data_IF_217188322587
#
_entry.id   IF_217188322587
#
_cell.length_a   1.000
_cell.length_b   1.000
_cell.length_c   1.000
_cell.angle_alpha   90.00
_cell.angle_beta   90.00
_cell.angle_gamma   90.00
#
_symmetry.space_group_name_H-M   'P 1'
#
loop_
_entity.id
_entity.type
_entity.pdbx_description
1 polymer ?
#
# COMPACT_ATOMS: atom_id res chain seq x y z
N UNK A 1 -72.91 -0.41 -32.74
CA UNK A 1 -72.68 -1.82 -31.83
C UNK A 1 -71.69 -2.73 -31.71
N UNK A 2 -70.37 -2.45 -31.90
CA UNK A 2 -69.54 -3.23 -31.22
C UNK A 2 -68.83 -3.44 -29.91
N UNK A 3 -68.48 -4.90 -29.56
CA UNK A 3 -68.24 -5.25 -28.74
C UNK A 3 -66.63 -4.58 -28.15
N UNK A 4 -66.95 -4.68 -26.78
CA UNK A 4 -65.55 -4.03 -25.75
C UNK A 4 -64.88 -5.57 -25.61
N UNK A 5 -64.02 -5.04 -26.02
CA UNK A 5 -62.71 -6.31 -25.23
C UNK A 5 -61.88 -5.88 -24.19
N UNK A 6 -61.77 -6.81 -23.03
CA UNK A 6 -61.35 -7.07 -21.84
C UNK A 6 -59.76 -7.11 -22.11
N UNK A 7 -58.66 -6.47 -21.69
CA UNK A 7 -57.08 -6.84 -21.69
C UNK A 7 -57.27 -7.25 -20.44
N UNK A 8 -56.99 -8.57 -19.89
CA UNK A 8 -56.58 -8.61 -18.30
C UNK A 8 -54.74 -8.43 -18.91
N UNK A 9 -54.82 -7.80 -17.47
CA UNK A 9 -53.20 -7.49 -17.24
C UNK A 9 -52.60 -8.86 -16.83
N UNK A 10 -51.90 -9.87 -16.92
CA UNK A 10 -50.73 -10.82 -16.25
C UNK A 10 -49.87 -9.65 -15.58
N UNK A 11 -50.18 -9.34 -14.13
CA UNK A 11 -48.66 -9.32 -13.81
C UNK A 11 -47.78 -10.50 -13.88
N UNK A 12 -46.44 -10.15 -14.33
CA UNK A 12 -45.30 -10.93 -14.40
C UNK A 12 -44.72 -10.24 -13.05
N UNK A 13 -44.55 -11.53 -12.58
CA UNK A 13 -43.91 -11.59 -11.14
C UNK A 13 -42.37 -11.73 -11.20
N UNK A 14 -41.69 -10.70 -11.47
CA UNK A 14 -39.93 -11.12 -11.55
C UNK A 14 -39.36 -12.00 -10.30
N UNK A 15 -39.52 -13.23 -11.02
CA UNK A 15 -38.77 -14.06 -9.84
C UNK A 15 -36.77 -12.89 -9.68
N UNK A 16 -36.89 -12.91 -8.90
CA UNK A 16 -34.95 -12.46 -8.30
C UNK A 16 -34.56 -14.00 -8.90
N UNK A 17 -33.69 -13.24 -10.07
CA UNK A 17 -32.80 -14.26 -10.82
C UNK A 17 -31.56 -14.00 -9.18
N UNK A 18 -31.44 -14.70 -8.45
CA UNK A 18 -30.17 -15.13 -7.44
C UNK A 18 -28.93 -15.24 -8.22
N UNK A 19 -28.42 -14.25 -8.88
CA UNK A 19 -26.84 -14.59 -9.24
C UNK A 19 -26.07 -15.42 -7.90
N UNK A 20 -25.46 -16.92 -8.89
CA UNK A 20 -24.73 -17.28 -8.24
C UNK A 20 -23.25 -16.62 -7.62
N UNK A 21 -23.41 -16.65 -6.11
CA UNK A 21 -22.78 -16.47 -5.88
C UNK A 21 -20.92 -16.99 -6.03
N UNK A 22 -19.93 -16.50 -6.19
CA UNK A 22 -18.57 -16.91 -7.05
C UNK A 22 -18.28 -18.11 -5.62
N UNK A 23 -18.40 -19.15 -6.15
CA UNK A 23 -17.69 -20.82 -5.46
C UNK A 23 -16.43 -20.20 -5.17
N UNK A 24 -15.90 -19.86 -4.03
CA UNK A 24 -15.25 -20.24 -3.11
C UNK A 24 -14.34 -21.59 -3.22
N UNK A 25 -13.47 -22.01 -4.00
CA UNK A 25 -12.79 -22.54 -4.19
C UNK A 25 -11.42 -22.19 -3.62
N UNK A 26 -11.43 -22.73 -2.49
CA UNK A 26 -10.08 -22.06 -1.30
C UNK A 26 -8.98 -22.61 -2.18
N UNK A 27 -8.56 -21.44 -2.79
CA UNK A 27 -7.31 -21.88 -3.24
C UNK A 27 -6.36 -22.18 -2.46
N UNK A 28 -5.53 -23.23 -2.46
CA UNK A 28 -4.53 -23.79 -1.87
C UNK A 28 -3.43 -22.99 -1.64
N UNK A 29 -2.85 -22.89 -0.24
CA UNK A 29 -1.41 -22.82 0.47
C UNK A 29 -0.25 -23.50 -0.81
N UNK A 30 0.89 -22.75 -0.54
CA UNK A 30 1.98 -23.24 -1.52
C UNK A 30 2.52 -24.86 -1.07
N UNK A 31 3.02 -25.85 -1.82
CA UNK A 31 3.14 -26.71 -1.23
C UNK A 31 4.46 -26.57 -0.13
N UNK A 32 5.00 -27.29 0.54
CA UNK A 32 7.06 -27.21 1.28
C UNK A 32 7.81 -27.18 0.01
N UNK A 33 7.80 -28.06 -1.05
CA UNK A 33 8.50 -27.68 -2.16
C UNK A 33 8.48 -26.45 -2.70
N UNK A 34 7.49 -25.93 -3.01
CA UNK A 34 7.46 -24.73 -3.46
C UNK A 34 7.90 -23.36 -3.03
N UNK A 35 7.68 -23.39 -1.58
CA UNK A 35 8.34 -22.50 -0.48
C UNK A 35 9.83 -22.80 -0.18
N UNK A 36 10.30 -23.82 -0.69
CA UNK A 36 11.83 -24.00 -0.76
C UNK A 36 12.08 -23.79 -1.98
N UNK A 37 11.50 -23.88 -2.80
CA UNK A 37 12.19 -23.69 -4.47
C UNK A 37 11.97 -21.91 -4.28
N UNK A 38 11.28 -21.59 -3.89
CA UNK A 38 11.17 -19.68 -3.83
C UNK A 38 11.91 -19.61 -2.86
N UNK A 39 12.47 -20.03 -1.75
CA UNK A 39 13.81 -19.40 -0.55
C UNK A 39 14.97 -19.41 -1.29
N UNK A 40 15.44 -20.81 -2.43
CA UNK A 40 16.84 -20.95 -3.18
C UNK A 40 17.00 -19.48 -4.17
N UNK A 41 16.00 -18.92 -4.38
CA UNK A 41 16.10 -17.62 -5.01
C UNK A 41 16.47 -16.47 -4.14
N UNK A 42 16.71 -16.30 -2.52
CA UNK A 42 16.54 -15.32 -1.97
C UNK A 42 18.49 -15.54 -1.32
N UNK A 43 19.01 -15.13 -1.64
CA UNK A 43 20.69 -14.70 -1.46
C UNK A 43 21.00 -14.65 0.18
N UNK A 44 20.26 -13.61 0.54
CA UNK A 44 20.46 -13.67 1.63
C UNK A 44 20.07 -14.59 3.00
N UNK A 45 19.27 -15.50 2.71
CA UNK A 45 19.45 -17.07 3.53
C UNK A 45 20.36 -17.61 3.55
N UNK A 46 21.20 -17.09 2.65
CA UNK A 46 22.68 -18.24 2.93
C UNK A 46 23.50 -17.58 3.82
N UNK A 47 23.23 -16.09 4.46
CA UNK A 47 23.79 -15.28 5.65
C UNK A 47 23.16 -15.99 6.73
N UNK A 48 24.47 -16.29 7.73
CA UNK A 48 24.27 -16.91 8.97
C UNK A 48 23.51 -15.33 9.76
N UNK A 49 22.84 -16.02 10.74
CA UNK A 49 22.19 -14.62 12.18
C UNK A 49 23.56 -14.57 13.28
N UNK A 50 23.64 -13.79 14.04
CA UNK A 50 24.27 -13.58 14.70
C UNK A 50 25.24 -14.67 15.66
N UNK A 51 24.17 -15.57 16.00
CA UNK A 51 24.60 -16.61 16.53
C UNK A 51 25.15 -18.00 15.96
N UNK A 52 25.48 -17.40 14.58
CA UNK A 52 25.71 -18.48 13.78
C UNK A 52 24.97 -19.22 12.82
N UNK A 53 23.42 -19.78 13.55
CA UNK A 53 22.43 -19.94 13.25
C UNK A 53 21.69 -19.91 11.84
N UNK A 54 20.94 -20.05 11.07
CA UNK A 54 20.21 -20.08 10.22
C UNK A 54 19.41 -18.70 10.48
N UNK A 55 19.17 -17.94 9.30
CA UNK A 55 18.98 -16.48 9.87
C UNK A 55 17.04 -17.02 9.94
N UNK A 56 16.38 -16.30 10.70
CA UNK A 56 14.65 -16.68 10.43
C UNK A 56 13.75 -14.68 10.59
N UNK A 57 13.92 -14.66 9.11
CA UNK A 57 13.31 -13.01 8.66
C UNK A 57 12.48 -13.22 8.78
N UNK A 58 11.74 -12.46 9.52
CA UNK A 58 10.33 -11.81 10.10
C UNK A 58 9.72 -10.57 10.00
N UNK A 59 10.61 -9.88 9.34
CA UNK A 59 10.15 -8.29 9.25
C UNK A 59 10.05 -7.85 8.01
N UNK A 60 9.21 -8.62 7.55
CA UNK A 60 8.77 -8.34 5.68
C UNK A 60 7.88 -7.41 5.82
N UNK A 61 6.99 -6.93 7.03
CA UNK A 61 6.76 -5.87 6.52
C UNK A 61 6.97 -4.15 6.85
N UNK A 62 8.46 -3.99 7.39
CA UNK A 62 9.29 -2.97 7.23
C UNK A 62 9.85 -3.34 5.49
N UNK A 63 10.60 -4.28 5.16
CA UNK A 63 11.13 -3.84 3.84
C UNK A 63 11.05 -5.58 3.14
N UNK A 64 10.76 -6.09 2.48
CA UNK A 64 11.23 -7.35 1.83
C UNK A 64 12.12 -7.53 1.23
N UNK A 65 12.68 -9.01 1.37
CA UNK A 65 14.04 -9.44 0.87
C UNK A 65 13.87 -9.26 -0.44
N UNK A 66 15.28 -9.59 -0.89
CA UNK A 66 15.08 -9.97 -2.86
C UNK A 66 15.82 -10.73 -3.44
N UNK A 67 14.83 -11.33 -4.43
CA UNK A 67 15.25 -12.45 -5.06
C UNK A 67 16.49 -12.43 -5.81
N UNK A 68 17.49 -13.25 -6.48
CA UNK A 68 18.35 -12.96 -7.12
C UNK A 68 18.26 -12.07 -8.59
N UNK A 69 17.41 -12.44 -8.88
CA UNK A 69 16.93 -12.27 -10.48
C UNK A 69 16.65 -10.60 -10.20
N UNK A 70 15.88 -10.47 -9.35
CA UNK A 70 15.62 -8.67 -8.99
C UNK A 70 16.87 -8.17 -8.67
N UNK A 71 18.16 -8.73 -8.40
CA UNK A 71 19.08 -7.59 -7.93
C UNK A 71 20.29 -7.61 -9.40
N UNK A 72 20.13 -8.93 -9.85
CA UNK A 72 20.96 -8.95 -11.42
C UNK A 72 20.53 -7.92 -12.17
N UNK A 73 18.55 -7.39 -12.29
CA UNK A 73 18.23 -6.99 -13.32
C UNK A 73 18.63 -5.59 -12.77
N UNK A 74 18.67 -5.15 -11.89
CA UNK A 74 19.00 -3.78 -11.45
C UNK A 74 20.73 -3.71 -11.94
N UNK A 75 21.52 -4.78 -11.27
CA UNK A 75 23.31 -4.29 -11.74
C UNK A 75 23.27 -4.74 -13.18
N UNK A 76 22.79 -5.57 -13.91
CA UNK A 76 22.64 -5.65 -15.90
C UNK A 76 22.00 -4.46 -15.99
N UNK A 77 21.21 -3.76 -15.82
CA UNK A 77 21.13 -2.48 -16.67
C UNK A 77 22.29 -1.48 -16.69
N UNK A 78 23.12 -1.22 -15.11
CA UNK A 78 24.03 -0.59 -15.39
C UNK A 78 25.26 -0.86 -16.02
N UNK A 79 25.56 -2.25 -16.45
CA UNK A 79 26.05 -3.12 -17.66
C UNK A 79 26.10 -2.96 -18.52
N UNK A 80 24.79 -2.66 -19.33
CA UNK A 80 24.08 -2.80 -20.69
C UNK A 80 23.72 -1.95 -21.06
N UNK A 81 22.42 -1.01 -20.09
CA UNK A 81 21.64 -0.46 -20.80
C UNK A 81 21.60 0.74 -20.08
N UNK A 82 22.45 1.46 -19.73
CA UNK A 82 22.67 3.00 -19.04
C UNK A 82 22.65 3.96 -20.39
N UNK A 83 21.87 4.58 -20.45
CA UNK A 83 21.31 5.49 -21.39
C UNK A 83 20.63 6.45 -20.86
N UNK A 84 20.18 8.06 -21.13
CA UNK A 84 19.30 9.11 -21.07
C UNK A 84 18.06 8.74 -21.85
N UNK A 85 17.43 8.12 -21.12
CA UNK A 85 15.53 7.94 -21.60
C UNK A 85 15.30 9.24 -21.99
N UNK A 86 14.52 8.97 -23.37
CA UNK A 86 13.64 10.13 -23.50
C UNK A 86 14.19 11.51 -24.03
N UNK A 87 15.32 11.66 -23.91
CA UNK A 87 16.36 12.38 -24.63
C UNK A 87 16.89 12.37 -25.48
N UNK A 88 17.49 11.43 -26.07
CA UNK A 88 18.50 11.46 -26.88
C UNK A 88 18.08 10.26 -27.87
N UNK A 89 19.08 10.61 -29.69
CA UNK A 89 18.53 9.56 -30.93
C UNK A 89 19.49 8.38 -30.73
N UNK A 90 20.38 8.13 -30.01
CA UNK A 90 21.16 7.12 -30.22
C UNK A 90 20.79 5.85 -29.30
N UNK A 91 21.53 4.63 -29.71
CA UNK A 91 20.25 3.26 -29.45
C UNK A 91 20.54 2.85 -28.27
N UNK A 92 21.39 3.37 -27.46
CA UNK A 92 21.68 2.83 -25.92
C UNK A 92 20.24 3.58 -25.05
N UNK A 93 20.02 5.08 -25.70
CA UNK A 93 18.79 6.03 -24.62
C UNK A 93 17.44 5.25 -25.02
N UNK A 94 17.47 4.73 -26.37
CA UNK A 94 15.88 4.26 -26.59
C UNK A 94 15.82 3.03 -25.87
N UNK A 95 16.61 1.88 -25.91
CA UNK A 95 16.94 0.64 -25.10
C UNK A 95 16.72 1.22 -23.04
N UNK A 96 17.41 2.10 -22.93
CA UNK A 96 16.82 2.99 -21.26
C UNK A 96 15.41 3.56 -21.18
N UNK A 97 14.76 4.11 -22.21
CA UNK A 97 13.69 4.51 -22.14
C UNK A 97 12.53 3.24 -22.17
N UNK A 98 12.86 2.57 -23.51
CA UNK A 98 11.89 1.19 -23.37
C UNK A 98 11.92 0.57 -21.86
N UNK A 99 13.02 0.30 -21.26
CA UNK A 99 13.03 -0.33 -20.07
C UNK A 99 12.66 0.37 -19.17
N UNK A 100 12.50 1.28 -19.05
CA UNK A 100 11.86 2.36 -18.21
C UNK A 100 10.17 2.32 -18.44
N UNK A 101 9.63 2.59 -19.35
CA UNK A 101 8.28 2.15 -19.91
C UNK A 101 7.61 0.78 -19.68
N UNK A 102 8.32 0.29 -20.07
CA UNK A 102 7.96 -1.64 -20.12
C UNK A 102 7.55 -1.50 -18.50
N UNK A 103 8.85 -1.03 -17.61
CA UNK A 103 8.40 -1.15 -16.21
C UNK A 103 7.07 -0.23 -15.67
N UNK A 104 6.96 0.70 -16.27
CA UNK A 104 5.81 1.29 -15.93
C UNK A 104 3.93 0.67 -16.29
N UNK A 105 4.65 -0.02 -17.30
CA UNK A 105 3.50 -0.93 -18.09
C UNK A 105 3.20 -2.39 -17.01
N UNK A 106 4.40 -2.89 -16.54
CA UNK A 106 4.49 -4.26 -16.04
C UNK A 106 3.95 -3.74 -14.81
N UNK A 107 4.45 -2.36 -13.56
CA UNK A 107 4.25 -2.40 -12.66
C UNK A 107 2.01 -2.03 -12.30
N UNK A 108 2.11 -1.46 -13.46
CA UNK A 108 0.60 -1.02 -13.31
C UNK A 108 -0.68 -2.09 -13.57
N UNK A 109 0.34 -3.07 -14.62
CA UNK A 109 -0.82 -4.16 -14.80
C UNK A 109 -1.13 -4.95 -14.16
N UNK A 110 0.16 -5.17 -12.95
CA UNK A 110 0.61 -5.96 -11.27
C UNK A 110 -0.76 -5.74 -10.54
N UNK A 111 -1.01 -4.53 -10.56
CA UNK A 111 -2.36 -3.96 -10.04
C UNK A 111 -3.76 -3.51 -10.44
N UNK A 112 -3.79 -4.07 -12.05
CA UNK A 112 -4.79 -3.91 -12.93
C UNK A 112 -5.43 -2.51 -13.42
N UNK A 113 -3.92 -1.20 -13.82
CA UNK A 113 -4.13 -0.40 -13.78
C UNK A 113 -3.49 -0.26 -14.85
N UNK A 114 -3.41 1.25 -16.02
CA UNK A 114 -3.12 1.33 -17.33
C UNK A 114 -1.61 2.11 -16.49
N UNK A 115 -0.48 2.10 -17.51
CA UNK A 115 0.76 2.81 -17.51
C UNK A 115 0.53 4.30 -17.59
N UNK A 116 -0.34 4.22 -18.65
CA UNK A 116 -0.79 6.10 -18.10
C UNK A 116 -1.54 6.88 -16.79
N UNK A 117 -1.99 5.50 -15.87
CA UNK A 117 -2.31 6.08 -14.60
C UNK A 117 -1.09 5.57 -13.34
N UNK A 118 -0.29 5.36 -13.82
CA UNK A 118 1.01 5.12 -13.10
C UNK A 118 2.53 6.05 -13.28
N UNK A 119 2.24 6.90 -12.04
CA UNK A 119 3.43 7.86 -11.69
C UNK A 119 4.99 7.42 -10.92
N UNK A 120 5.66 7.34 -11.41
CA UNK A 120 7.15 7.04 -10.52
C UNK A 120 7.09 8.07 -9.56
N UNK A 121 7.47 7.10 -8.31
CA UNK A 121 7.87 8.26 -7.25
C UNK A 121 9.16 7.87 -6.35
N UNK A 122 9.63 8.18 -5.42
CA UNK A 122 10.89 7.67 -4.98
C UNK A 122 10.19 6.17 -4.01
N UNK A 123 9.28 6.49 -3.14
CA UNK A 123 8.12 5.94 -2.59
C UNK A 123 6.99 6.42 -2.38
N UNK A 124 5.60 5.38 -1.48
CA UNK A 124 4.78 5.82 -1.53
C UNK A 124 4.66 6.76 -0.33
N UNK A 125 5.64 7.10 0.74
CA UNK A 125 5.70 8.70 1.27
C UNK A 125 5.81 9.78 0.50
N UNK A 126 6.05 9.63 -0.99
CA UNK A 126 6.35 10.66 -1.50
C UNK A 126 4.84 10.90 -2.52
N UNK A 127 5.00 10.20 -3.07
CA UNK A 127 3.23 9.47 -3.68
C UNK A 127 1.93 10.38 -3.06
N UNK A 128 2.04 9.45 -1.66
CA UNK A 128 0.92 10.39 -0.77
C UNK A 128 1.06 12.37 -0.73
N UNK A 129 2.48 12.41 -0.32
CA UNK A 129 2.68 13.84 -0.84
C UNK A 129 2.04 14.38 -2.10
N UNK A 130 2.67 13.91 -2.81
CA UNK A 130 2.56 14.40 -4.07
C UNK A 130 1.16 14.41 -4.19
N UNK A 131 -0.32 14.07 -3.73
CA UNK A 131 -1.36 14.45 -3.85
C UNK A 131 -1.90 15.46 -2.85
N UNK A 132 -1.01 15.53 -1.47
CA UNK A 132 -1.39 16.37 -0.48
C UNK A 132 -1.28 17.80 -0.91
N UNK A 133 0.17 17.74 -1.48
CA UNK A 133 0.76 19.12 -2.02
C UNK A 133 -0.15 19.93 -3.30
N UNK A 134 -0.65 19.07 -4.43
CA UNK A 134 -1.23 19.15 -5.75
C UNK A 134 -2.83 19.95 -4.94
N UNK A 135 -3.12 19.15 -3.96
CA UNK A 135 -4.34 19.68 -3.20
C UNK A 135 -3.84 20.66 -2.62
N UNK A 136 -3.17 21.07 -1.95
CA UNK A 136 -2.55 22.56 -1.37
C UNK A 136 -2.37 23.82 -2.16
N UNK A 137 -1.50 23.40 -3.80
CA UNK A 137 -1.22 23.90 -4.92
C UNK A 137 -2.88 24.36 -5.30
N UNK A 138 -3.53 23.42 -5.63
CA UNK A 138 -4.95 24.18 -5.96
C UNK A 138 -5.64 25.00 -4.97
N UNK A 139 -5.73 24.41 -4.05
CA UNK A 139 -6.26 25.49 -2.78
C UNK A 139 -5.70 26.73 -2.90
N UNK A 140 -4.28 26.96 -2.69
CA UNK A 140 -3.84 28.34 -2.70
C UNK A 140 -3.70 29.20 -3.66
N UNK A 141 -4.73 28.82 -5.31
CA UNK A 141 -4.39 29.48 -6.42
C UNK A 141 -3.30 29.60 -7.07
N UNK A 142 -2.53 28.47 -6.26
CA UNK A 142 -1.34 28.70 -7.34
C UNK A 142 -1.38 27.84 -8.63
N UNK A 143 -2.04 27.42 -8.98
CA UNK A 143 -2.23 26.54 -10.05
C UNK A 143 -1.62 27.25 -11.31
N UNK A 144 -0.33 27.10 -11.16
CA UNK A 144 0.48 27.41 -12.23
C UNK A 144 0.46 27.07 -13.98
N UNK A 145 -0.40 25.85 -13.90
CA UNK A 145 -0.64 25.26 -14.74
C UNK A 145 -1.55 26.40 -15.97
N UNK A 146 -2.44 27.19 -15.28
CA UNK A 146 -3.51 28.01 -16.22
C UNK A 146 -3.72 29.52 -16.25
N UNK A 147 -2.34 30.32 -16.51
CA UNK A 147 -2.15 31.65 -16.08
C UNK A 147 -2.99 32.69 -16.27
N UNK A 148 -3.62 32.58 -14.72
CA UNK A 148 -4.60 32.89 -13.61
C UNK A 148 -5.65 33.44 -13.97
N UNK A 149 -6.81 32.40 -14.86
CA UNK A 149 -7.86 32.48 -14.94
C UNK A 149 -8.49 31.67 -13.94
N UNK A 150 -9.81 32.24 -13.79
CA UNK A 150 -10.40 31.68 -12.81
C UNK A 150 -10.92 30.11 -13.41
N UNK A 151 -10.92 29.20 -12.39
CA UNK A 151 -11.53 27.60 -12.89
C UNK A 151 -12.88 27.99 -13.25
N UNK A 152 -13.39 27.03 -14.11
CA UNK A 152 -14.95 27.33 -14.64
C UNK A 152 -15.40 26.35 -13.44
N UNK A 153 -16.81 26.44 -13.24
CA UNK A 153 -17.55 25.52 -12.12
C UNK A 153 -17.49 24.45 -12.19
N UNK A 154 -17.45 23.61 -13.69
CA UNK A 154 -17.14 22.49 -13.78
C UNK A 154 -15.90 21.77 -13.99
N UNK A 155 -14.91 22.61 -13.24
CA UNK A 155 -13.12 22.17 -13.69
C UNK A 155 -12.98 21.06 -12.68
N UNK A 156 -13.00 19.62 -13.25
CA UNK A 156 -12.35 18.87 -11.96
C UNK A 156 -11.11 19.21 -10.76
N UNK A 157 -10.27 20.14 -11.30
CA UNK A 157 -9.43 20.89 -10.41
C UNK A 157 -10.03 21.26 -9.19
N UNK A 158 -11.85 21.48 -9.49
CA UNK A 158 -12.31 22.26 -7.81
C UNK A 158 -12.58 21.22 -7.31
N UNK A 159 -12.29 19.91 -7.53
CA UNK A 159 -12.44 18.48 -6.46
C UNK A 159 -11.38 18.72 -5.97
N UNK A 160 -9.82 19.24 -6.32
CA UNK A 160 -8.61 19.43 -5.43
C UNK A 160 -8.31 20.69 -4.57
N UNK A 161 -9.58 21.65 -4.01
CA UNK A 161 -9.38 22.86 -3.92
C UNK A 161 -10.48 22.56 -2.45
N UNK A 162 -9.82 22.71 -1.49
CA UNK A 162 -10.42 22.19 -0.01
C UNK A 162 -9.90 23.86 1.27
N UNK A 163 -10.55 24.18 1.81
CA UNK A 163 -10.55 24.97 2.81
C UNK A 163 -11.01 25.14 4.23
N UNK A 164 -11.31 26.27 4.76
CA UNK A 164 -12.32 26.33 5.86
C UNK A 164 -13.54 25.84 6.40
N UNK A 165 -13.97 25.18 7.56
CA UNK A 165 -15.25 23.90 7.11
C UNK A 165 -15.16 22.87 6.25
N UNK A 166 -14.23 22.32 5.12
CA UNK A 166 -14.01 21.10 4.80
C UNK A 166 -12.99 20.05 5.75
N UNK A 167 -13.11 18.73 5.42
CA UNK A 167 -12.78 17.84 6.19
C UNK A 167 -11.78 16.86 5.36
N UNK A 168 -10.65 16.74 6.10
CA UNK A 168 -9.98 15.36 5.64
C UNK A 168 -10.01 14.20 6.52
N UNK A 169 -10.37 12.83 5.80
CA UNK A 169 -10.55 12.05 6.96
C UNK A 169 -9.71 10.58 6.61
N UNK A 170 -8.98 10.41 8.26
CA UNK A 170 -7.80 9.56 8.04
C UNK A 170 -8.58 8.29 8.87
N UNK A 171 -7.76 6.96 8.85
CA UNK A 171 -7.81 5.95 10.17
C UNK A 171 -6.82 6.20 11.38
N UNK A 172 -7.52 5.78 12.46
CA UNK A 172 -6.58 5.88 13.22
C UNK A 172 -5.06 4.80 13.11
N UNK A 173 -5.20 3.92 12.29
CA UNK A 173 -4.40 2.91 12.03
C UNK A 173 -3.39 3.44 10.89
N UNK A 174 -3.19 4.29 10.28
CA UNK A 174 -2.95 5.44 9.41
C UNK A 174 -0.52 4.68 9.69
N UNK A 175 -0.09 4.66 9.01
CA UNK A 175 1.35 4.76 9.04
C UNK A 175 1.44 6.27 8.61
N UNK A 176 2.61 6.84 9.67
CA UNK A 176 2.74 8.36 9.72
C UNK A 176 3.19 8.66 8.19
N UNK A 177 3.36 8.20 7.06
CA UNK A 177 3.41 8.82 5.42
C UNK A 177 2.03 9.03 5.11
N UNK A 178 0.85 8.40 5.79
CA UNK A 178 -0.52 8.42 5.01
C UNK A 178 -1.21 9.52 6.36
N UNK A 179 -0.51 9.74 7.36
CA UNK A 179 -0.99 10.94 8.24
C UNK A 179 -0.60 12.24 8.28
N UNK A 180 0.67 12.18 7.90
CA UNK A 180 1.23 13.41 8.49
C UNK A 180 0.97 14.67 7.44
N UNK A 181 1.09 14.47 6.06
CA UNK A 181 1.11 15.22 4.96
C UNK A 181 -0.36 15.25 5.10
N UNK A 182 -1.98 14.95 5.67
CA UNK A 182 -2.82 15.53 5.85
C UNK A 182 -3.16 16.52 6.71
N UNK A 183 -2.63 15.91 7.77
CA UNK A 183 -1.86 17.02 8.76
C UNK A 183 -1.52 18.45 8.07
N UNK A 184 -0.37 18.27 7.70
CA UNK A 184 0.09 19.33 6.77
C UNK A 184 -1.04 20.19 5.87
N UNK A 185 -1.56 19.56 5.38
CA UNK A 185 -2.46 20.21 4.07
C UNK A 185 -3.42 20.58 5.35
N UNK A 186 -4.25 20.41 6.06
CA UNK A 186 -5.35 21.08 6.63
C UNK A 186 -4.56 22.21 7.83
N UNK A 187 -3.27 22.00 8.37
CA UNK A 187 -2.46 23.17 9.37
C UNK A 187 -2.57 24.72 8.02
N UNK A 188 -2.14 23.98 6.71
CA UNK A 188 -2.05 25.36 5.49
C UNK A 188 -3.11 25.77 5.41
N UNK A 189 -4.27 24.59 5.15
CA UNK A 189 -5.28 25.20 4.11
C UNK A 189 -6.79 25.87 5.43
N UNK A 190 -6.51 25.16 6.39
CA UNK A 190 -7.86 25.88 7.32
C UNK A 190 -8.86 24.52 7.38
N UNK A 191 -8.73 23.36 6.72
CA UNK A 191 -9.66 22.45 6.56
C UNK A 191 -9.36 21.45 8.12
N UNK A 192 -10.53 20.83 8.31
CA UNK A 192 -10.11 19.96 9.83
C UNK A 192 -10.08 18.23 9.34
N UNK A 193 -9.12 17.87 10.24
CA UNK A 193 -9.16 16.64 10.20
C UNK A 193 -9.85 15.83 10.89
N UNK A 194 -10.43 14.42 10.28
CA UNK A 194 -11.03 13.66 10.99
C UNK A 194 -10.65 12.38 11.34
N UNK A 195 -10.67 11.63 11.62
CA UNK A 195 -10.31 10.05 11.72
C UNK A 195 -11.37 9.16 12.26
N UNK A 196 -11.59 7.76 11.37
CA UNK A 196 -11.97 6.62 11.64
C UNK A 196 -11.93 6.07 12.83
N UNK A 197 -12.39 5.46 14.09
CA UNK A 197 -11.65 4.82 14.84
C UNK A 197 -12.03 3.76 14.67
N UNK A 198 -11.02 2.65 15.79
CA UNK A 198 -10.83 1.16 15.99
C UNK A 198 -11.77 0.45 16.84
N UNK A 199 -11.99 -0.71 16.78
CA UNK A 199 -12.54 -1.68 17.55
C UNK A 199 -11.56 -1.88 18.42
N UNK A 200 -12.06 -3.06 19.85
CA UNK A 200 -10.42 -2.92 20.95
C UNK A 200 -9.91 -3.74 20.24
N UNK A 201 -9.84 -4.92 19.01
CA UNK A 201 -8.86 -5.92 18.44
C UNK A 201 -8.36 -5.12 17.26
N UNK A 202 -8.57 -3.69 17.07
CA UNK A 202 -7.71 -2.95 16.07
C UNK A 202 -8.27 -3.26 14.67
N UNK A 203 -9.23 -3.52 14.71
CA UNK A 203 -10.03 -3.27 13.22
C UNK A 203 -10.80 -2.22 13.23
N UNK A 204 -10.83 -1.67 12.04
CA UNK A 204 -12.30 -0.46 11.44
C UNK A 204 -13.34 -1.03 12.29
N UNK A 205 -13.90 0.57 13.32
CA UNK A 205 -14.89 0.46 13.93
C UNK A 205 -15.74 1.19 12.97
N UNK A 206 -17.07 0.23 12.11
CA UNK A 206 -17.65 0.96 10.90
C UNK A 206 -18.60 1.47 11.53
N UNK A 207 -18.93 1.49 13.50
CA UNK A 207 -19.97 2.56 13.46
C UNK A 207 -19.47 3.91 13.78
N UNK A 208 -18.16 4.36 13.45
CA UNK A 208 -17.65 5.48 13.37
C UNK A 208 -17.64 6.01 12.18
N UNK A 209 -18.51 5.50 10.70
CA UNK A 209 -18.10 5.64 9.93
C UNK A 209 -19.15 7.12 9.43
N UNK A 210 -20.04 7.85 10.44
CA UNK A 210 -20.70 9.15 10.21
C UNK A 210 -19.92 9.86 10.46
N UNK A 211 -18.18 9.93 10.54
CA UNK A 211 -17.67 11.02 10.66
C UNK A 211 -17.29 11.50 8.63
N UNK A 212 -17.72 10.63 8.16
CA UNK A 212 -17.24 10.59 7.21
C UNK A 212 -18.99 11.31 6.34
N UNK A 213 -19.10 12.82 6.32
CA UNK A 213 -20.10 14.09 5.68
C UNK A 213 -19.52 14.99 4.32
N UNK A 214 -20.93 15.44 4.26
CA UNK A 214 -21.02 16.16 2.72
C UNK A 214 -19.31 17.09 2.70
N UNK A 215 -19.22 17.47 4.22
CA UNK A 215 -18.08 17.99 3.90
C UNK A 215 -16.03 17.55 3.62
N UNK A 216 -17.00 16.35 4.03
CA UNK A 216 -15.46 15.64 3.53
C UNK A 216 -14.88 15.65 2.15
N UNK A 217 -13.53 15.87 1.86
CA UNK A 217 -13.05 16.05 0.72
C UNK A 217 -12.03 15.03 0.28
N UNK A 218 -11.55 14.80 1.47
CA UNK A 218 -10.51 13.25 1.12
C UNK A 218 -10.20 12.40 2.26
N UNK A 219 -10.31 11.29 1.59
CA UNK A 219 -10.56 10.05 2.43
C UNK A 219 -9.29 9.57 2.30
N UNK A 220 -8.32 9.49 2.66
CA UNK A 220 -7.08 8.59 3.11
C UNK A 220 -7.25 7.74 4.11
N UNK A 221 -6.54 6.39 3.24
CA UNK A 221 -7.14 5.48 4.43
C UNK A 221 -5.98 4.42 3.72
N UNK A 222 -5.45 3.47 5.06
CA UNK A 222 -4.54 1.95 4.94
C UNK A 222 -5.53 0.98 4.41
N UNK A 223 -5.22 0.45 2.99
CA UNK A 223 -5.86 -0.87 3.27
C UNK A 223 -5.70 -2.06 3.94
N UNK A 224 -4.47 -2.16 4.48
CA UNK A 224 -4.21 -3.27 5.44
C UNK A 224 -2.72 -2.75 6.65
N UNK A 225 -3.03 -2.70 7.52
CA UNK A 225 -2.55 -2.35 8.76
C UNK A 225 -1.31 -3.12 8.87
N UNK A 226 -0.24 -2.19 9.05
CA UNK A 226 1.28 -2.41 8.95
C UNK A 226 1.41 -3.42 10.25
N UNK A 227 0.63 -2.30 11.62
CA UNK A 227 1.15 -3.02 13.09
C UNK A 227 -0.10 -4.00 13.11
N UNK A 228 -1.45 -3.90 13.71
CA UNK A 228 -2.50 -5.04 13.56
C UNK A 228 -2.04 -6.21 12.39
N UNK A 229 -2.32 -5.87 10.88
CA UNK A 229 -2.91 -6.57 9.54
C UNK A 229 -4.34 -6.45 9.49
N UNK A 230 -5.05 -5.73 10.33
CA UNK A 230 -6.46 -6.01 9.57
C UNK A 230 -6.41 -5.50 8.64
N UNK A 231 -6.88 -5.46 7.45
CA UNK A 231 -7.83 -4.79 6.33
C UNK A 231 -9.31 -4.06 6.67
N UNK A 232 -8.58 -3.03 5.76
CA UNK A 232 -10.11 -2.22 5.81
C UNK A 232 -11.14 -2.67 4.98
N UNK A 233 -12.55 -2.62 5.80
CA UNK A 233 -13.46 -3.29 4.21
C UNK A 233 -13.71 -1.96 3.55
N UNK A 234 -13.28 -1.71 2.30
CA UNK A 234 -13.41 -0.69 1.08
C UNK A 234 -14.90 -0.69 0.87
N UNK A 235 -15.26 -1.88 0.99
CA UNK A 235 -16.71 -2.32 0.45
C UNK A 235 -18.05 -1.44 1.01
N UNK A 236 -17.48 -0.91 2.44
CA UNK A 236 -18.19 -0.24 3.30
C UNK A 236 -18.53 0.77 3.22
N UNK A 237 -16.94 1.57 3.00
CA UNK A 237 -16.22 2.77 3.11
C UNK A 237 -16.85 4.06 1.73
N UNK A 238 -16.51 2.81 0.51
CA UNK A 238 -15.71 3.39 -0.65
C UNK A 238 -17.34 4.18 -1.21
N UNK A 239 -18.44 3.52 -1.11
CA UNK A 239 -20.01 4.30 -1.45
C UNK A 239 -20.47 5.01 -0.84
N UNK A 240 -20.12 5.56 0.75
CA UNK A 240 -19.87 6.65 1.45
C UNK A 240 -18.99 7.65 1.13
N UNK A 241 -17.72 7.55 1.01
CA UNK A 241 -16.87 8.49 0.41
C UNK A 241 -17.34 9.54 -1.12
N UNK A 242 -17.47 8.29 -1.48
CA UNK A 242 -18.32 8.64 -3.23
C UNK A 242 -19.52 9.52 -2.89
N UNK A 243 -20.10 8.83 -2.16
CA UNK A 243 -21.67 9.75 -2.14
C UNK A 243 -21.41 11.41 -1.38
N UNK A 244 -20.65 11.15 -0.61
CA UNK A 244 -19.82 12.36 -0.30
C UNK A 244 -18.87 13.32 -1.22
N UNK A 245 -18.65 12.62 -1.93
CA UNK A 245 -17.85 13.58 -3.04
C UNK A 245 -16.24 13.26 -2.65
N UNK A 246 -16.18 12.76 -2.06
CA UNK A 246 -14.54 12.77 -1.29
C UNK A 246 -13.64 12.35 -2.61
N UNK A 247 -12.44 12.41 -2.55
CA UNK A 247 -11.21 12.08 -3.12
C UNK A 247 -10.82 10.95 -2.03
N UNK A 248 -10.70 9.90 -2.59
CA UNK A 248 -10.22 8.94 -1.77
C UNK A 248 -8.88 8.06 -2.55
N UNK A 249 -7.82 8.23 -1.28
CA UNK A 249 -6.27 7.95 -1.44
C UNK A 249 -6.57 6.61 -0.52
N UNK A 250 -5.69 5.22 -1.35
CA UNK A 250 -5.71 4.26 -0.93
C UNK A 250 -4.45 3.97 -0.51
N UNK A 251 -3.60 3.22 0.97
CA UNK A 251 -2.20 3.36 1.16
C UNK A 251 -2.16 1.94 1.12
N UNK A 252 -2.08 1.27 -0.01
CA UNK A 252 -1.71 -0.21 -0.67
C UNK A 252 -0.50 -0.79 0.19
N UNK A 253 0.79 0.13 0.58
CA UNK A 253 2.41 -0.50 0.78
C UNK A 253 2.32 -1.92 1.39
N UNK A 254 1.01 -2.45 2.61
CA UNK A 254 1.33 -3.59 2.82
C UNK A 254 0.42 -4.81 2.22
N UNK A 255 -0.71 -4.41 1.26
CA UNK A 255 -1.26 -5.44 0.81
C UNK A 255 -1.14 -6.09 -0.44
N UNK A 256 0.05 -4.81 -1.29
CA UNK A 256 0.42 -4.98 -3.13
C UNK A 256 1.11 -6.28 -3.22
N UNK A 257 2.15 -6.91 -1.96
CA UNK A 257 2.88 -8.36 -2.08
C UNK A 257 1.67 -8.76 -1.57
N UNK A 258 0.73 -8.97 -0.81
CA UNK A 258 0.24 -9.94 -0.32
C UNK A 258 -1.20 -10.50 -0.95
N UNK A 259 -1.63 -9.21 -1.79
CA UNK A 259 -3.35 -9.25 -2.46
C UNK A 259 -3.37 -9.21 -3.60
N UNK A 260 -4.06 -9.95 -4.58
CA UNK A 260 -4.36 -9.76 -5.72
C UNK A 260 -4.96 -8.25 -6.03
N UNK A 261 -4.51 -7.24 -6.06
CA UNK A 261 -4.99 -5.87 -6.44
C UNK A 261 -5.47 -5.92 -7.56
N UNK A 262 -6.82 -4.96 -7.82
CA UNK A 262 -7.43 -4.59 -9.22
C UNK A 262 -7.72 -2.80 -9.23
N UNK A 263 -6.67 -1.87 -9.52
CA UNK A 263 -7.15 -0.71 -9.75
C UNK A 263 -8.70 -0.47 -10.34
N UNK A 264 -8.84 -0.95 -11.08
CA UNK A 264 -9.77 -0.52 -11.86
C UNK A 264 -11.57 -1.44 -10.96
N UNK A 265 -11.04 -2.35 -10.60
CA UNK A 265 -12.07 -3.09 -9.50
C UNK A 265 -12.32 -1.92 -8.35
N UNK A 266 -10.87 -1.03 -7.60
CA UNK A 266 -10.96 -0.64 -6.96
C UNK A 266 -11.57 0.90 -7.06
N UNK A 267 -10.92 1.24 -8.18
CA UNK A 267 -11.91 2.67 -9.08
C UNK A 267 -13.56 2.93 -8.83
N UNK A 268 -13.56 1.62 -10.04
CA UNK A 268 -15.54 1.24 -9.87
C UNK A 268 -16.26 1.22 -8.02
N UNK A 269 -15.38 0.71 -7.33
CA UNK A 269 -15.88 1.35 -5.87
C UNK A 269 -15.82 2.48 -5.26
N UNK A 270 -15.20 3.17 -6.20
CA UNK A 270 -14.54 4.43 -5.25
C UNK A 270 -13.43 5.51 -5.17
N UNK A 271 -12.35 4.43 -5.24
CA UNK A 271 -10.86 4.21 -5.26
C UNK A 271 -10.45 5.64 -6.63
N UNK A 272 -10.03 6.55 -6.12
CA UNK A 272 -9.73 7.44 -7.06
C UNK A 272 -8.00 7.23 -7.19
N UNK A 273 -7.22 6.86 -6.64
CA UNK A 273 -5.81 6.68 -6.22
C UNK A 273 -5.71 5.82 -5.33
N UNK A 274 -4.36 5.09 -5.38
CA UNK A 274 -3.28 4.25 -4.69
C UNK A 274 -1.95 4.19 -4.62
N UNK A 275 -1.33 4.10 -3.82
CA UNK A 275 0.37 4.10 -3.75
C UNK A 275 1.09 3.01 -3.31
N UNK A 276 1.70 2.76 -4.09
CA UNK A 276 2.90 1.47 -3.89
C UNK A 276 4.31 1.70 -3.47
N UNK A 277 5.05 1.20 -2.45
CA UNK A 277 6.35 1.12 -2.39
C UNK A 277 7.65 -0.13 -2.54
N UNK A 278 8.04 0.09 -4.11
CA UNK A 278 8.58 -1.34 -4.61
C UNK A 278 9.43 -2.09 -3.52
N UNK A 279 9.95 -1.83 -2.51
CA UNK A 279 10.91 -2.30 -1.37
C UNK A 279 10.29 -3.37 -0.70
N UNK A 280 8.67 -3.62 -0.87
CA UNK A 280 7.86 -4.31 0.28
C UNK A 280 7.41 -5.38 -0.81
N UNK A 281 7.45 -5.19 -2.21
CA UNK A 281 6.98 -5.81 -3.10
C UNK A 281 8.28 -7.06 -3.75
N UNK A 282 9.04 -7.30 -3.32
CA UNK A 282 10.59 -7.75 -3.56
C UNK A 282 11.65 -6.85 -4.29
N UNK A 283 11.04 -5.81 -4.62
CA UNK A 283 11.48 -4.86 -5.68
C UNK A 283 12.94 -3.89 -5.18
N UNK A 284 13.63 -3.29 -6.18
CA UNK A 284 14.43 -2.41 -5.14
C UNK A 284 14.28 -0.99 -4.34
N UNK A 285 14.80 -0.58 -3.74
CA UNK A 285 14.53 0.81 -2.78
C UNK A 285 15.03 1.87 -3.96
N UNK A 286 14.31 2.86 -2.95
CA UNK A 286 14.63 4.74 -3.79
C UNK A 286 13.24 4.61 -5.03
N UNK A 287 12.14 3.84 -5.23
CA UNK A 287 11.27 3.81 -6.23
C UNK A 287 10.01 3.89 -5.65
N UNK A 288 9.01 4.13 -5.94
CA UNK A 288 7.68 3.93 -5.42
C UNK A 288 6.70 4.04 -6.45
N UNK A 289 5.15 4.17 -6.57
CA UNK A 289 4.33 4.58 -7.42
C UNK A 289 3.12 5.30 -6.22
N UNK A 290 2.61 6.08 -7.22
CA UNK A 290 1.33 7.01 -7.11
C UNK A 290 0.53 6.02 -8.43
N UNK A 291 -0.75 5.17 -8.23
CA UNK A 291 -1.54 4.87 -9.39
C UNK A 291 -2.80 5.64 -8.67
N UNK A 292 -3.66 6.45 -10.26
CA UNK A 292 -4.55 7.52 -10.01
C UNK A 292 -5.03 7.28 -11.37
N UNK A 293 -6.64 7.95 -11.23
CA UNK A 293 -7.08 8.09 -12.50
C UNK A 293 -6.63 9.12 -13.42
N UNK A 294 -6.33 8.86 -14.94
CA UNK A 294 -6.27 10.06 -15.73
C UNK A 294 -6.65 11.56 -15.67
N UNK A 295 -7.97 11.25 -15.13
CA UNK A 295 -8.83 12.56 -14.93
C UNK A 295 -8.27 13.05 -13.41
N UNK A 296 -7.65 12.52 -12.86
CA UNK A 296 -7.09 12.97 -11.44
C UNK A 296 -5.85 13.38 -11.78
N UNK A 297 -4.93 12.87 -12.48
CA UNK A 297 -3.79 13.27 -12.68
C UNK A 297 -3.79 14.54 -14.04
N UNK A 298 -4.84 14.63 -14.95
CA UNK A 298 -5.13 15.62 -15.62
C UNK A 298 -5.30 17.07 -14.77
N UNK A 299 -6.59 16.79 -13.93
CA UNK A 299 -6.46 17.98 -12.55
C UNK A 299 -5.66 18.02 -11.77
N UNK A 300 -4.59 17.32 -11.15
CA UNK A 300 -3.67 17.79 -10.54
C UNK A 300 -2.66 18.68 -10.96
N UNK A 301 -2.26 19.92 -10.17
CA UNK A 301 -1.41 20.78 -10.74
C UNK A 301 0.26 20.20 -10.70
N UNK A 302 1.42 20.15 -11.21
CA UNK A 302 3.00 19.56 -10.87
C UNK A 302 3.05 20.17 -10.09
N UNK A 303 3.50 19.27 -8.67
CA UNK A 303 4.40 19.86 -7.34
C UNK A 303 5.74 20.25 -7.67
N UNK A 304 6.66 18.71 -8.31
CA UNK A 304 7.81 18.84 -8.36
C UNK A 304 8.08 19.08 -9.71
N UNK A 305 8.56 20.41 -9.96
CA UNK A 305 8.72 21.19 -11.29
C UNK A 305 10.69 21.10 -11.63
N UNK A 306 10.94 21.09 -13.01
CA UNK A 306 12.26 20.81 -13.61
C UNK A 306 12.28 20.56 -14.91
N UNK A 307 13.77 19.77 -15.02
CA UNK A 307 13.63 19.20 -16.84
C UNK A 307 12.64 17.56 -16.71
N UNK A 308 12.54 17.39 -17.89
CA UNK A 308 11.87 15.80 -18.32
C UNK A 308 10.28 16.16 -18.46
N UNK A 309 9.88 17.00 -17.23
CA UNK A 309 7.84 17.65 -17.25
C UNK A 309 7.80 18.42 -17.78
N UNK A 310 8.44 19.43 -18.33
CA UNK A 310 8.15 20.46 -19.40
C UNK A 310 7.77 20.29 -21.10
N UNK A 311 7.55 20.50 -21.31
CA UNK A 311 6.92 21.02 -22.75
C UNK A 311 7.41 21.71 -23.33
N UNK A 312 7.35 23.38 -23.20
CA UNK A 312 7.94 24.26 -23.71
C UNK A 312 8.42 25.46 -22.30
N UNK A 313 9.55 25.68 -22.27
CA UNK A 313 10.24 26.64 -21.82
C UNK A 313 10.46 28.27 -21.84
N UNK A 314 10.17 29.10 -21.48
CA UNK A 314 10.73 30.45 -21.82
C UNK A 314 11.16 31.67 -20.34
N UNK A 315 11.80 32.33 -20.65
CA UNK A 315 11.94 33.05 -18.99
C UNK A 315 10.68 33.41 -18.41
N UNK A 316 9.45 33.57 -19.10
CA UNK A 316 8.52 34.40 -18.60
C UNK A 316 7.60 33.38 -18.13
N UNK A 317 7.58 31.91 -18.28
CA UNK A 317 6.61 30.74 -18.25
C UNK A 317 7.33 29.41 -18.66
N UNK A 318 6.19 28.73 -18.31
CA UNK A 318 6.54 27.09 -18.40
C UNK A 318 5.16 26.78 -18.73
N UNK A 319 5.08 25.67 -19.76
CA UNK A 319 4.00 24.31 -19.83
C UNK A 319 4.61 23.40 -19.73
N UNK A 320 3.66 22.19 -19.39
CA UNK A 320 3.94 21.08 -18.89
C UNK A 320 3.44 19.83 -19.40
N UNK A 321 4.02 18.61 -19.55
CA UNK A 321 3.74 17.94 -20.27
C UNK A 321 2.20 16.74 -19.46
N UNK A 322 1.90 15.99 -19.93
CA UNK A 322 0.57 15.41 -19.93
C UNK A 322 0.65 14.10 -19.49
N UNK A 323 -0.20 13.96 -18.43
CA UNK A 323 -0.21 12.06 -17.80
C UNK A 323 1.04 12.13 -16.96
N UNK A 324 1.72 10.90 -16.30
CA UNK A 324 2.97 10.94 -15.87
C UNK A 324 4.08 11.57 -15.52
N UNK A 325 4.56 11.82 -17.12
CA UNK A 325 5.53 12.42 -17.04
C UNK A 325 5.47 13.73 -16.25
N UNK A 326 4.09 14.79 -16.08
CA UNK A 326 4.12 15.63 -15.35
C UNK A 326 4.61 15.62 -13.95
N UNK A 327 4.83 14.62 -13.63
CA UNK A 327 4.70 14.35 -11.97
C UNK A 327 6.75 14.26 -11.87
N UNK A 328 7.09 13.41 -13.03
CA UNK A 328 8.65 12.55 -12.91
C UNK A 328 9.38 13.71 -13.16
N UNK A 329 10.03 14.98 -12.88
CA UNK A 329 10.54 15.90 -12.97
C UNK A 329 12.20 15.31 -12.53
N UNK A 330 13.26 15.41 -13.61
CA UNK A 330 14.54 14.94 -13.05
C UNK A 330 14.72 13.47 -13.91
N UNK A 331 16.08 13.56 -13.82
CA UNK A 331 16.62 12.18 -13.89
C UNK A 331 15.79 10.48 -13.66
N UNK A 332 15.29 10.11 -14.25
CA UNK A 332 14.02 8.65 -14.04
C UNK A 332 15.21 7.84 -12.80
N UNK A 333 14.80 7.09 -11.71
CA UNK A 333 15.43 5.82 -12.15
C UNK A 333 15.54 4.69 -12.24
N UNK A 334 15.99 4.59 -13.70
CA UNK A 334 15.99 3.50 -14.94
C UNK A 334 16.28 1.75 -14.00
N UNK A 335 17.51 1.91 -12.81
CA UNK A 335 17.62 0.54 -13.04
C UNK A 335 17.03 0.11 -11.71
N UNK A 336 16.34 1.16 -10.94
CA UNK A 336 15.19 0.79 -9.99
C UNK A 336 13.87 0.08 -10.54
N UNK A 337 13.51 0.90 -11.69
CA UNK A 337 12.39 0.48 -12.21
C UNK A 337 12.44 -0.94 -13.32
N UNK A 338 13.31 -0.97 -13.84
CA UNK A 338 13.78 -2.42 -14.45
C UNK A 338 13.83 -3.67 -13.41
N UNK A 339 14.51 -3.30 -11.87
CA UNK A 339 14.47 -4.17 -10.47
C UNK A 339 13.12 -4.32 -10.29
N UNK A 340 12.19 -3.50 -10.25
CA UNK A 340 10.90 -3.47 -9.88
C UNK A 340 9.83 -4.06 -10.97
N UNK A 341 10.17 -3.97 -11.80
CA UNK A 341 9.04 -4.86 -13.32
C UNK A 341 9.47 -6.74 -13.11
N UNK A 342 11.12 -6.84 -12.76
CA UNK A 342 11.94 -8.41 -12.35
C UNK A 342 10.70 -8.28 -11.26
N UNK A 343 10.82 -7.78 -10.05
CA UNK A 343 10.21 -7.87 -8.60
C UNK A 343 8.62 -8.00 -9.27
N UNK A 344 7.80 -7.61 -9.61
CA UNK A 344 6.15 -8.16 -10.10
C UNK A 344 6.20 -9.15 -10.61
N UNK A 345 7.13 -9.07 -12.27
CA UNK A 345 6.77 -10.41 -12.93
C UNK A 345 6.82 -12.03 -11.85
N UNK A 346 7.83 -11.82 -11.18
CA UNK A 346 7.89 -12.79 -9.88
C UNK A 346 7.40 -12.87 -8.79
N UNK A 347 6.34 -12.08 -8.48
CA UNK A 347 5.31 -12.08 -7.89
C UNK A 347 4.36 -12.27 -7.94
N UNK A 348 4.04 -12.50 -9.60
CA UNK A 348 2.89 -13.12 -10.37
C UNK A 348 2.70 -14.36 -10.44
N UNK A 349 4.58 -15.12 -10.67
CA UNK A 349 4.42 -16.40 -11.17
C UNK A 349 4.24 -16.63 -9.75
N UNK A 350 4.55 -16.64 -8.30
CA UNK A 350 4.36 -17.31 -7.39
C UNK A 350 2.61 -17.39 -7.08
N UNK A 351 1.84 -16.18 -7.64
CA UNK A 351 0.82 -16.07 -7.38
C UNK A 351 0.16 -15.49 -6.11
N UNK A 352 -0.53 -14.31 -5.99
CA UNK A 352 -0.30 -13.68 -4.44
C UNK A 352 -1.99 -14.46 -3.96
N UNK A 353 -2.79 -15.26 -4.98
CA UNK A 353 -3.70 -15.63 -3.82
C UNK A 353 -3.12 -17.03 -2.89
N UNK A 354 -2.18 -17.67 -3.50
CA UNK A 354 -1.69 -18.87 -3.10
C UNK A 354 -0.58 -18.38 -1.74
N UNK A 355 0.46 -17.27 -2.44
CA UNK A 355 1.15 -16.75 -1.02
C UNK A 355 0.10 -16.37 -0.06
N UNK A 356 -0.92 -15.41 0.05
CA UNK A 356 -1.87 -15.43 0.59
C UNK A 356 -2.29 -16.65 1.69
N UNK A 357 -2.69 -17.25 0.95
CA UNK A 357 -3.28 -18.60 1.40
C UNK A 357 -1.95 -19.08 2.69
N UNK A 358 -0.77 -19.13 2.27
CA UNK A 358 0.20 -19.75 2.90
C UNK A 358 0.58 -18.90 3.96
N UNK A 359 0.27 -17.70 4.40
CA UNK A 359 0.69 -16.57 5.10
C UNK A 359 -0.43 -16.96 6.30
N UNK A 360 -1.88 -17.01 5.67
CA UNK A 360 -2.67 -17.37 6.78
C UNK A 360 -2.50 -18.42 7.75
N UNK A 361 -2.23 -19.75 7.02
CA UNK A 361 -1.50 -20.81 7.93
C UNK A 361 -0.66 -20.06 9.02
N UNK A 362 0.63 -19.63 7.83
CA UNK A 362 1.54 -18.94 9.29
C UNK A 362 1.07 -18.64 10.74
N UNK A 363 0.21 -17.30 10.19
CA UNK A 363 -0.10 -16.46 11.21
C UNK A 363 -1.14 -17.04 12.03
N UNK A 364 -1.81 -18.55 11.77
CA UNK A 364 -2.94 -18.86 12.79
C UNK A 364 -1.44 -19.59 13.60
N UNK A 365 -0.64 -20.52 12.99
CA UNK A 365 0.39 -21.03 14.01
C UNK A 365 0.67 -19.96 14.93
N UNK A 366 1.35 -18.95 14.40
CA UNK A 366 2.12 -17.86 15.19
C UNK A 366 0.56 -17.47 16.19
N UNK A 367 -0.53 -17.37 16.11
CA UNK A 367 -1.39 -17.13 16.83
C UNK A 367 -1.60 -18.10 18.00
N UNK A 368 -1.68 -19.13 17.53
CA UNK A 368 -1.83 -20.13 18.34
C UNK A 368 -0.93 -20.85 19.43
N UNK A 369 0.37 -20.17 19.21
CA UNK A 369 1.47 -20.38 19.61
C UNK A 369 1.69 -19.27 20.81
N UNK A 370 1.28 -17.82 20.47
CA UNK A 370 1.36 -16.65 21.58
C UNK A 370 0.52 -16.85 22.32
N UNK A 371 -0.54 -17.16 22.45
CA UNK A 371 -1.48 -17.53 22.60
C UNK A 371 -1.61 -18.01 24.64
N UNK A 372 -0.82 -19.13 24.16
CA UNK A 372 0.21 -19.86 25.20
C UNK A 372 1.08 -19.13 26.28
N UNK A 373 1.53 -17.98 25.61
CA UNK A 373 2.63 -17.23 26.56
C UNK A 373 2.06 -15.84 27.45
N UNK A 374 2.29 -16.84 28.70
CA UNK A 374 1.39 -15.85 30.03
C UNK A 374 2.16 -14.41 29.33
N UNK A 375 0.86 -13.53 30.16
CA UNK A 375 1.56 -12.19 29.83
C UNK A 375 1.59 -11.42 28.79
N UNK A 376 1.67 -12.11 27.38
CA UNK A 376 1.59 -11.61 26.24
C UNK A 376 0.19 -10.86 25.90
N UNK A 377 0.38 -9.94 25.57
CA UNK A 377 -1.01 -8.91 25.37
C UNK A 377 -0.73 -9.22 23.60
N UNK A 378 -1.80 -9.23 22.49
CA UNK A 378 -2.06 -9.19 21.32
C UNK A 378 -2.31 -7.47 20.72
N UNK A 379 -1.35 -6.90 20.05
CA UNK A 379 -1.80 -5.85 19.30
C UNK A 379 -2.40 -6.03 17.80
N UNK A 380 -3.44 -5.89 17.82
CA UNK A 380 -4.61 -6.29 16.81
C UNK A 380 -5.37 -8.09 16.82
N UNK A 381 -5.88 -8.32 15.45
CA UNK A 381 -7.07 -8.98 15.89
C UNK A 381 -6.21 -10.85 16.59
N UNK A 382 -6.69 -11.72 17.26
CA UNK A 382 -6.80 -13.18 17.73
C UNK A 382 -6.85 -14.64 16.46
N UNK A 383 -7.29 -13.81 15.30
CA UNK A 383 -7.94 -14.64 13.93
C UNK A 383 -7.78 -14.25 12.82
N UNK A 384 -7.41 -15.27 11.83
CA UNK A 384 -6.90 -14.86 10.32
C UNK A 384 -7.81 -14.31 9.33
N UNK A 385 -8.81 -13.71 9.63
CA UNK A 385 -10.30 -13.26 9.08
C UNK A 385 -9.85 -12.10 9.02
N UNK A 386 -9.74 -11.77 7.56
CA UNK A 386 -9.75 -10.23 7.07
C UNK A 386 -8.30 -9.35 7.84
N UNK A 387 -7.45 -10.37 7.59
CA UNK A 387 -5.82 -9.89 8.03
C UNK A 387 -4.80 -10.41 7.16
N UNK A 388 -3.65 -9.59 7.09
CA UNK A 388 -2.42 -10.04 6.76
C UNK A 388 -1.86 -10.77 7.83
N UNK A 389 -0.83 -11.35 7.36
CA UNK A 389 0.37 -12.04 7.91
C UNK A 389 1.19 -11.49 9.08
N UNK A 390 0.72 -9.99 9.37
CA UNK A 390 1.49 -9.09 10.29
C UNK A 390 1.05 -9.32 11.74
N UNK A 391 1.96 -9.55 12.68
CA UNK A 391 1.55 -9.92 14.13
C UNK A 391 2.10 -8.88 15.04
N UNK A 392 1.40 -8.10 15.73
CA UNK A 392 2.35 -6.98 16.76
C UNK A 392 1.87 -7.65 18.09
N UNK A 393 2.36 -7.63 18.90
CA UNK A 393 2.53 -7.64 20.77
C UNK A 393 3.50 -6.91 21.29
N UNK A 394 2.47 -7.04 22.90
CA UNK A 394 3.43 -6.25 24.11
C UNK A 394 4.24 -8.01 25.17
N UNK A 395 4.48 -7.64 25.75
CA UNK A 395 5.05 -8.65 26.90
C UNK A 395 4.69 -7.90 28.43
N UNK A 396 4.19 -7.96 29.02
CA UNK A 396 4.04 -7.47 30.87
C UNK A 396 5.28 -7.20 31.08
N UNK A 397 5.66 -6.07 31.42
CA UNK A 397 7.17 -5.92 32.35
C UNK A 397 8.36 -5.92 31.36
N UNK A 398 8.21 -6.27 30.15
CA UNK A 398 9.57 -6.72 29.15
C UNK A 398 9.33 -5.09 27.98
N UNK A 399 10.46 -4.43 28.48
CA UNK A 399 10.59 -3.34 27.26
C UNK A 399 10.90 -4.07 25.30
N UNK A 400 9.79 -3.47 24.42
CA UNK A 400 10.04 -4.02 23.47
C UNK A 400 11.61 -4.32 22.70
N UNK A 401 12.48 -3.45 22.52
CA UNK A 401 13.58 -3.68 22.44
C UNK A 401 14.39 -5.06 23.35
N UNK A 402 14.16 -5.10 24.45
CA UNK A 402 14.73 -5.98 25.31
C UNK A 402 14.03 -7.38 25.00
N UNK A 403 12.62 -7.69 24.36
CA UNK A 403 12.21 -8.33 23.22
C UNK A 403 12.65 -8.91 22.30
N UNK A 404 13.20 -8.04 21.71
CA UNK A 404 14.38 -7.65 20.07
C UNK A 404 15.46 -8.22 20.02
N UNK A 405 16.19 -8.10 21.16
CA UNK A 405 17.37 -8.61 21.35
C UNK A 405 17.51 -9.82 22.18
N UNK A 406 16.46 -10.28 22.81
CA UNK A 406 16.72 -11.93 22.97
C UNK A 406 16.46 -13.01 21.65
N UNK A 407 15.33 -12.17 20.63
CA UNK A 407 14.70 -12.48 19.57
C UNK A 407 16.44 -12.69 18.84
N UNK A 408 16.95 -11.59 18.35
CA UNK A 408 17.85 -11.25 17.58
C UNK A 408 19.17 -12.41 17.95
N UNK A 409 19.29 -12.40 19.64
CA UNK A 409 20.44 -13.58 20.45
C UNK A 409 19.92 -15.14 19.50
N UNK A 410 18.55 -14.94 19.23
CA UNK A 410 18.44 -16.67 19.07
C UNK A 410 18.11 -17.11 17.32
N UNK A 411 18.63 -15.51 17.00
CA UNK A 411 18.55 -15.73 15.21
C UNK A 411 17.45 -15.53 14.81
N UNK A 412 16.65 -14.77 15.06
CA UNK A 412 15.08 -14.16 14.99
C UNK A 412 15.24 -12.70 14.65
N UNK A 413 14.89 -12.20 13.26
CA UNK A 413 15.15 -10.99 13.25
C UNK A 413 13.04 -10.28 13.26
N UNK A 414 13.13 -9.74 13.97
CA UNK A 414 11.59 -9.13 14.41
C UNK A 414 11.59 -7.23 14.43
N UNK A 415 10.64 -6.67 14.14
CA UNK A 415 11.09 -5.20 14.04
C UNK A 415 10.62 -4.69 15.58
N UNK A 416 10.61 -3.69 16.35
CA UNK A 416 10.24 -2.70 17.53
C UNK A 416 10.08 -1.77 17.72
N UNK A 417 9.17 -1.48 18.33
CA UNK A 417 8.80 0.07 18.47
C UNK A 417 7.07 0.55 17.98
N UNK A 418 7.20 1.70 17.76
CA UNK A 418 6.20 2.56 16.87
C UNK A 418 5.75 2.21 15.23
N UNK A 419 6.66 1.32 15.15
CA UNK A 419 6.22 0.62 13.04
C UNK A 419 5.72 2.04 12.73
N UNK A 420 5.92 3.23 12.52
CA UNK A 420 5.66 4.25 12.32
C UNK A 420 4.15 4.80 12.28
N UNK A 421 3.35 4.02 13.55
CA UNK A 421 2.15 4.54 13.79
C UNK A 421 1.85 4.02 14.73
N UNK A 422 2.14 5.71 15.53
CA UNK A 422 1.83 5.78 17.30
C UNK A 422 0.60 5.74 17.60
N UNK A 423 -0.69 6.45 16.55
CA UNK A 423 -1.82 6.74 17.05
C UNK A 423 -2.46 5.09 17.06
N UNK A 424 -2.32 3.97 16.49
CA UNK A 424 -2.60 2.53 16.80
C UNK A 424 -2.17 2.13 17.98
N UNK A 425 -1.12 2.30 18.91
CA UNK A 425 -0.27 2.34 19.92
C UNK A 425 -0.86 2.63 21.18
N UNK A 426 -1.58 3.96 20.82
CA UNK A 426 -2.25 5.37 21.47
C UNK A 426 -3.72 4.38 22.10
N UNK A 427 -4.29 3.83 20.83
CA UNK A 427 -5.38 3.32 21.12
C UNK A 427 -5.03 1.78 21.91
N UNK A 428 -4.24 1.05 21.81
CA UNK A 428 -4.01 0.10 22.83
C UNK A 428 -3.62 0.43 24.15
N UNK A 429 -3.52 1.89 24.42
CA UNK A 429 -3.15 2.16 25.74
C UNK A 429 -1.30 1.43 26.07
N UNK A 430 -0.85 0.92 24.99
CA UNK A 430 0.59 1.13 24.75
C UNK A 430 1.80 2.06 24.11
N UNK A 431 3.21 2.00 24.55
CA UNK A 431 4.19 2.73 23.90
C UNK A 431 4.50 2.13 22.81
N UNK A 432 5.23 1.19 22.98
CA UNK A 432 5.13 0.44 21.45
C UNK A 432 5.03 -1.13 21.58
N UNK A 433 5.63 -1.55 20.69
CA UNK A 433 5.19 -3.16 20.34
C UNK A 433 6.22 -3.88 19.93
N UNK A 434 6.28 -4.95 19.68
CA UNK A 434 7.26 -6.08 19.29
C UNK A 434 6.44 -6.74 17.67
N UNK A 435 7.22 -6.57 16.32
CA UNK A 435 5.90 -6.82 15.36
C UNK A 435 6.52 -7.91 14.81
N UNK A 436 6.28 -9.35 14.20
CA UNK A 436 6.35 -10.04 13.23
C UNK A 436 5.78 -10.17 12.31
N UNK A 437 6.15 -10.37 10.65
CA UNK A 437 5.48 -10.59 9.80
C UNK A 437 6.09 -11.60 8.24
N UNK A 438 5.24 -11.86 7.70
CA UNK A 438 5.94 -12.91 6.78
C UNK A 438 6.15 -12.30 5.44
N UNK A 439 6.30 -13.34 4.36
CA UNK A 439 6.89 -12.96 3.16
C UNK A 439 7.07 -14.38 2.38
N UNK A 440 7.01 -13.94 0.83
CA UNK A 440 6.77 -15.04 0.21
C UNK A 440 7.89 -16.25 0.81
N UNK A 441 8.93 -16.48 1.14
CA UNK A 441 9.15 -17.74 1.76
C UNK A 441 9.78 -17.51 3.08
N UNK A 442 8.88 -17.42 4.01
CA UNK A 442 8.54 -17.79 5.05
C UNK A 442 8.11 -18.83 5.42
N UNK A 443 8.48 -19.72 6.69
CA UNK A 443 8.09 -21.07 6.76
C UNK A 443 7.89 -21.74 8.21
N UNK A 444 7.16 -22.35 8.35
CA UNK A 444 6.45 -23.11 9.83
C UNK A 444 8.33 -22.85 10.78
N UNK A 445 9.16 -23.87 10.25
CA UNK A 445 10.03 -23.41 11.08
C UNK A 445 10.84 -22.51 12.08
N UNK A 446 10.67 -21.39 10.94
CA UNK A 446 10.93 -19.68 11.45
C UNK A 446 9.70 -19.68 12.43
N UNK A 447 8.65 -19.74 12.09
CA UNK A 447 7.67 -19.72 13.16
C UNK A 447 7.65 -20.61 14.88
N UNK A 448 8.39 -21.74 14.59
CA UNK A 448 8.73 -22.60 15.84
C UNK A 448 9.72 -22.24 16.52
N UNK A 449 11.24 -21.27 15.52
CA UNK A 449 11.89 -20.75 16.16
C UNK A 449 11.17 -19.99 16.76
N UNK A 450 10.77 -18.54 16.39
CA UNK A 450 10.18 -18.03 17.28
C UNK A 450 9.29 -18.32 18.56
N UNK A 451 8.88 -18.87 18.38
CA UNK A 451 8.04 -19.49 19.09
C UNK A 451 8.31 -20.16 20.62
N UNK A 452 9.68 -20.30 20.11
CA UNK A 452 10.65 -20.80 21.17
C UNK A 452 11.55 -19.88 21.91
N UNK A 453 12.05 -19.07 21.41
CA UNK A 453 12.52 -17.92 21.56
C UNK A 453 11.81 -16.75 22.73
N UNK A 454 10.61 -16.87 22.20
CA UNK A 454 9.63 -15.65 22.87
C UNK A 454 9.26 -16.27 23.90
N UNK A 455 9.11 -17.92 24.67
CA UNK A 455 8.96 -18.24 25.30
C UNK A 455 10.55 -18.23 26.42
N UNK A 456 11.68 -17.67 26.07
CA UNK A 456 12.69 -17.77 27.14
C UNK A 456 12.75 -16.43 27.06
N UNK A 457 12.31 -15.39 26.47
CA UNK A 457 12.29 -13.87 26.87
C UNK A 457 11.50 -13.58 28.47
N UNK A 458 10.74 -14.28 28.78
CA UNK A 458 9.82 -14.21 30.01
C UNK A 458 10.98 -14.81 31.19
N UNK A 459 11.66 -15.83 30.96
CA UNK A 459 12.60 -16.87 31.60
C UNK A 459 13.71 -15.53 31.72
N UNK A 460 14.30 -14.60 31.02
CA UNK A 460 15.15 -13.65 31.06
C UNK A 460 14.97 -12.89 32.26
N UNK A 461 14.13 -12.27 32.03
CA UNK A 461 13.36 -10.80 32.61
C UNK A 461 12.57 -11.65 34.06
N UNK A 462 12.17 -12.44 34.67
CA UNK A 462 11.64 -12.96 35.94
C UNK A 462 12.46 -13.58 36.69
N UNK A 463 13.86 -13.14 36.81
CA UNK A 463 14.96 -13.19 37.84
C UNK A 463 14.87 -12.55 38.51
#
# INVERSE_FOLDING_TARGET
>A
MPGTVRIESERHVMTQSTAPSPGTSSVGALSAEEVAAIRSDFPYLERPARNGEPLAYLDWAATSQKPAGVIATEADFYRTSNGAAGRSTYQLADEATATFEDARDAVASFVGARGGELVFTKNATEAINLVALAIGHASLGRSAARGGAPAAADDPAQRLVIGEGDEVVVTRAEHHANLVPWQELCGRTGATLRWLDLTEDGRLDTATLDVITERTRVLALTHASNVTGAITPLDLIAPRARQAGALVVLDTCQSAAHLPLDFRALNAAGVDAMVLSSHKMLGPTGIGALVATEELLAAMPPVLTGGSMIEVVTMESSTFMSGPPRFEAGSQPLAQAAGWRAAVEYLAEIRLDRLHATEQVLTRHVLDGLAQVSGLRLVGPADTADRLGVVAFSIEGVHPHDVGQVLDAAGVAVRTGHHCAQPIHQHFGIHASSRLSFGACSTPEEVDRFLSAIADVRRYFQR
#
